data_IF_164162439426
#
_entry.id   IF_164162439426
#
_cell.length_a   1.000
_cell.length_b   1.000
_cell.length_c   1.000
_cell.angle_alpha   90.00
_cell.angle_beta   90.00
_cell.angle_gamma   90.00
#
_symmetry.space_group_name_H-M   'P 1'
#
loop_
_entity.id
_entity.type
_entity.pdbx_description
1 polymer ?
#
# COMPACT_ATOMS: atom_id res chain seq x y z
N UNK A 1 -15.76 14.98 -0.60
CA UNK A 1 -14.98 14.14 0.60
C UNK A 1 -14.13 13.17 0.17
N UNK A 2 -12.89 13.36 0.45
CA UNK A 2 -12.08 12.55 -0.15
C UNK A 2 -11.64 11.14 1.43
N UNK A 3 -12.30 10.51 0.97
CA UNK A 3 -12.71 9.30 1.96
C UNK A 3 -10.89 9.13 2.22
N UNK A 4 -10.23 9.14 1.53
CA UNK A 4 -8.69 8.94 1.25
C UNK A 4 -7.83 9.87 2.23
N UNK A 5 -8.17 11.01 2.19
CA UNK A 5 -8.07 12.49 3.20
C UNK A 5 -8.05 12.43 5.14
N UNK A 6 -9.34 12.18 4.74
CA UNK A 6 -9.85 11.80 6.34
C UNK A 6 -9.09 10.49 7.06
N UNK A 7 -8.67 9.76 6.65
CA UNK A 7 -8.04 8.23 6.60
C UNK A 7 -6.80 9.05 7.34
N UNK A 8 -5.90 9.47 6.06
CA UNK A 8 -4.92 9.71 6.39
C UNK A 8 -4.58 10.92 8.24
N UNK A 9 -5.47 11.59 7.80
CA UNK A 9 -6.12 12.50 9.33
C UNK A 9 -6.23 11.72 10.33
N UNK A 10 -6.99 10.81 10.45
CA UNK A 10 -7.16 10.11 11.59
C UNK A 10 -5.50 9.19 12.00
N UNK A 11 -5.10 8.76 10.63
CA UNK A 11 -3.97 7.88 10.89
C UNK A 11 -2.68 9.09 11.70
N UNK A 12 -2.54 10.65 10.94
CA UNK A 12 -2.15 11.39 11.49
C UNK A 12 -1.88 11.39 12.77
N UNK A 13 -3.51 11.46 13.37
CA UNK A 13 -4.18 11.47 14.94
C UNK A 13 -3.39 10.59 15.42
N UNK A 14 -3.78 9.33 15.50
CA UNK A 14 -3.09 8.33 16.45
C UNK A 14 -2.09 8.15 16.54
N UNK A 15 -0.89 8.10 15.59
CA UNK A 15 0.13 8.31 15.38
C UNK A 15 0.86 9.00 16.33
N UNK A 16 0.16 11.00 16.53
CA UNK A 16 0.73 12.22 17.07
C UNK A 16 0.44 11.56 18.58
N UNK A 17 -0.93 10.88 18.81
CA UNK A 17 -1.42 9.99 20.24
C UNK A 17 -0.16 9.13 20.62
N UNK A 18 0.10 8.52 20.04
CA UNK A 18 0.95 7.25 19.94
C UNK A 18 -0.01 6.20 20.14
N UNK A 19 -0.98 5.96 19.55
CA UNK A 19 -1.96 5.39 18.94
C UNK A 19 -2.06 4.02 18.11
N UNK A 20 -2.10 3.28 17.84
CA UNK A 20 -2.31 2.26 16.62
C UNK A 20 -3.00 2.83 15.25
N UNK A 21 -2.34 2.42 14.69
CA UNK A 21 -3.09 3.33 13.54
C UNK A 21 -3.71 2.16 12.21
N UNK A 22 -3.06 0.86 12.65
CA UNK A 22 -2.93 -0.07 11.50
C UNK A 22 -4.56 -0.60 11.65
N UNK A 23 -5.14 -0.59 12.41
CA UNK A 23 -6.88 -1.00 12.13
C UNK A 23 -7.36 0.36 10.92
N UNK A 24 -6.89 1.19 10.91
CA UNK A 24 -7.44 1.76 9.67
C UNK A 24 -7.22 2.01 8.97
N UNK A 25 -6.14 1.55 8.32
CA UNK A 25 -5.55 0.70 7.37
C UNK A 25 -6.43 -0.83 6.99
N UNK A 26 -6.07 -1.66 7.82
CA UNK A 26 -7.70 -2.96 7.90
C UNK A 26 -8.37 -2.58 7.13
N UNK A 27 -9.59 -1.59 8.26
CA UNK A 27 -11.00 -1.25 7.63
C UNK A 27 -10.80 -0.63 5.92
N UNK A 28 -9.50 -0.26 5.68
CA UNK A 28 -9.83 0.78 4.64
C UNK A 28 -9.73 -0.40 3.42
N UNK A 29 -8.68 -1.41 3.87
CA UNK A 29 -8.85 -2.68 2.62
C UNK A 29 -9.90 -3.48 2.91
N UNK A 30 -10.86 -3.62 3.34
CA UNK A 30 -11.82 -4.14 3.83
C UNK A 30 -12.72 -3.64 2.95
N UNK A 31 -12.92 -1.96 3.25
CA UNK A 31 -14.02 -1.26 1.99
C UNK A 31 -13.46 -1.61 0.91
N UNK A 32 -12.68 -1.17 0.84
CA UNK A 32 -12.04 -1.38 -0.70
C UNK A 32 -12.18 -3.22 -1.34
N UNK A 33 -12.21 -3.67 -0.57
CA UNK A 33 -12.19 -5.46 -1.59
C UNK A 33 -13.93 -5.72 -1.68
N UNK A 34 -13.97 -4.92 -0.43
CA UNK A 34 -16.40 -5.35 -0.78
C UNK A 34 -16.88 -4.26 -1.93
N UNK A 35 -16.37 -3.21 -2.10
CA UNK A 35 -16.50 -2.89 -2.89
C UNK A 35 -16.19 -2.90 -4.52
N UNK A 36 -14.93 -3.93 -4.56
CA UNK A 36 -14.62 -3.99 -5.64
C UNK A 36 -15.54 -5.65 -6.34
N UNK A 37 -15.56 -6.71 -5.11
CA UNK A 37 -16.66 -7.76 -5.24
C UNK A 37 -17.92 -7.23 -5.57
N UNK A 38 -18.26 -6.18 -4.75
CA UNK A 38 -19.90 -6.34 -5.01
C UNK A 38 -20.41 -5.19 -7.02
N UNK A 39 -18.97 -4.98 -7.37
CA UNK A 39 -18.92 -4.49 -8.97
C UNK A 39 -18.23 -5.58 -9.55
N UNK A 40 -17.37 -6.49 -9.18
CA UNK A 40 -17.25 -7.51 -9.98
C UNK A 40 -18.24 -8.42 -10.22
N UNK A 41 -19.49 -8.88 -8.94
CA UNK A 41 -20.29 -10.01 -8.98
C UNK A 41 -21.42 -8.99 -9.82
N UNK A 42 -21.35 -8.10 -10.52
CA UNK A 42 -22.54 -7.48 -10.91
C UNK A 42 -21.81 -7.52 -12.70
N UNK A 43 -20.29 -6.75 -13.28
CA UNK A 43 -20.04 -7.44 -14.51
C UNK A 43 -20.30 -8.99 -14.69
N UNK A 44 -20.14 -9.99 -13.62
CA UNK A 44 -20.21 -11.57 -13.81
C UNK A 44 -21.75 -11.56 -14.21
N UNK A 45 -22.75 -10.12 -13.25
CA UNK A 45 -24.05 -11.22 -13.77
C UNK A 45 -24.70 -10.73 -14.94
N UNK A 46 -24.43 -9.45 -15.39
CA UNK A 46 -24.44 -8.79 -16.80
C UNK A 46 -23.24 -9.76 -18.15
N UNK A 47 -22.01 -10.10 -17.86
CA UNK A 47 -21.46 -11.46 -18.60
C UNK A 47 -22.89 -12.43 -18.93
N UNK A 48 -22.46 -13.24 -18.25
CA UNK A 48 -23.31 -14.24 -18.16
C UNK A 48 -24.89 -14.12 -18.33
N UNK A 49 -25.39 -13.37 -18.16
CA UNK A 49 -26.95 -13.45 -18.65
C UNK A 49 -27.04 -13.35 -20.14
N UNK A 50 -25.88 -12.97 -21.09
CA UNK A 50 -25.64 -12.85 -22.07
C UNK A 50 -25.11 -14.10 -23.01
N UNK A 51 -24.76 -14.97 -22.10
CA UNK A 51 -24.30 -16.42 -22.56
C UNK A 51 -25.16 -17.13 -21.96
N UNK A 52 -25.72 -17.99 -23.17
CA UNK A 52 -26.35 -19.42 -22.99
C UNK A 52 -25.32 -20.54 -23.25
N UNK A 53 -23.97 -20.38 -22.81
CA UNK A 53 -23.42 -22.07 -23.29
C UNK A 53 -22.68 -22.10 -21.92
N UNK A 54 -22.12 -23.43 -21.71
CA UNK A 54 -21.62 -23.93 -20.62
C UNK A 54 -20.12 -23.95 -20.33
N UNK A 55 -19.91 -23.10 -21.30
CA UNK A 55 -17.88 -22.27 -21.17
C UNK A 55 -17.66 -21.68 -20.34
N UNK A 56 -16.09 -21.44 -20.21
CA UNK A 56 -15.35 -20.93 -19.45
C UNK A 56 -14.65 -19.95 -20.73
N UNK A 57 -15.62 -20.01 -21.63
CA UNK A 57 -15.20 -18.98 -22.91
C UNK A 57 -15.75 -17.22 -22.75
N UNK A 58 -16.86 -17.40 -22.20
CA UNK A 58 -17.57 -15.43 -21.97
C UNK A 58 -16.30 -15.39 -20.68
N UNK A 59 -16.30 -15.97 -19.69
CA UNK A 59 -14.92 -15.51 -19.00
C UNK A 59 -13.76 -14.85 -19.59
N UNK A 60 -13.23 -15.48 -20.26
CA UNK A 60 -11.99 -15.20 -21.18
C UNK A 60 -12.34 -13.95 -21.88
N UNK A 61 -13.30 -14.22 -22.83
CA UNK A 61 -14.03 -13.02 -23.74
C UNK A 61 -13.89 -11.31 -22.53
N UNK A 62 -14.95 -11.71 -21.67
CA UNK A 62 -15.37 -10.26 -20.88
C UNK A 62 -14.67 -10.26 -19.97
N UNK A 63 -13.58 -10.79 -19.49
CA UNK A 63 -12.56 -10.09 -18.25
C UNK A 63 -11.02 -10.30 -18.75
N UNK A 64 -11.01 -10.87 -19.60
CA UNK A 64 -9.46 -11.30 -20.26
C UNK A 64 -9.21 -10.27 -21.21
N UNK A 65 -10.34 -10.69 -22.34
CA UNK A 65 -9.61 -10.06 -23.75
C UNK A 65 -10.15 -8.67 -23.88
N UNK A 66 -11.25 -8.30 -23.24
CA UNK A 66 -11.92 -7.02 -23.32
C UNK A 66 -10.50 -5.63 -23.29
N UNK A 67 -10.64 -5.15 -24.29
CA UNK A 67 -10.00 -3.70 -24.42
C UNK A 67 -10.30 -2.76 -23.30
N UNK A 68 -11.49 -2.78 -22.84
CA UNK A 68 -11.91 -1.75 -21.85
C UNK A 68 -11.31 -1.98 -20.50
N UNK A 69 -10.69 -3.13 -20.55
CA UNK A 69 -9.95 -3.21 -18.99
C UNK A 69 -8.79 -2.75 -18.87
N UNK A 70 -7.91 -2.10 -17.57
CA UNK A 70 -6.65 -1.99 -17.54
C UNK A 70 -5.83 -3.36 -17.13
N UNK A 71 -4.18 -2.68 -17.51
CA UNK A 71 -3.57 -4.39 -17.12
C UNK A 71 -3.74 -4.68 -15.70
N UNK A 72 -4.36 -3.99 -14.53
CA UNK A 72 -4.39 -4.50 -13.30
C UNK A 72 -5.82 -5.62 -13.18
N UNK A 73 -6.84 -4.71 -13.52
CA UNK A 73 -7.86 -5.66 -13.65
C UNK A 73 -8.37 -6.92 -14.42
N UNK A 74 -7.40 -6.90 -15.42
CA UNK A 74 -6.79 -8.14 -16.18
C UNK A 74 -6.43 -9.27 -15.67
N UNK A 75 -5.07 -8.79 -14.51
CA UNK A 75 -4.28 -10.02 -13.86
C UNK A 75 -5.30 -10.05 -12.81
N UNK A 76 -5.81 -9.28 -12.21
CA UNK A 76 -6.76 -9.77 -10.96
C UNK A 76 -7.63 -10.61 -11.73
N UNK A 77 -8.68 -10.61 -13.14
CA UNK A 77 -9.06 -11.22 -13.55
C UNK A 77 -8.71 -12.80 -13.76
N UNK A 78 -7.52 -12.61 -14.17
CA UNK A 78 -6.39 -13.89 -14.13
C UNK A 78 -6.20 -14.49 -12.79
N UNK A 79 -5.87 -14.34 -11.91
CA UNK A 79 -5.58 -14.43 -10.71
C UNK A 79 -4.28 -14.49 -10.50
N UNK A 80 -4.13 -13.32 -11.05
CA UNK A 80 -2.46 -13.02 -10.62
C UNK A 80 -2.26 -11.39 -10.14
N UNK A 81 -1.23 -11.29 -9.03
CA UNK A 81 -0.86 -9.85 -8.90
C UNK A 81 0.39 -8.87 -10.52
N UNK A 82 -0.52 -7.83 -10.72
CA UNK A 82 0.52 -7.21 -11.54
C UNK A 82 1.96 -6.86 -11.17
N UNK A 83 2.17 -6.61 -9.48
CA UNK A 83 3.61 -6.73 -9.18
C UNK A 83 4.30 -8.03 -9.72
N UNK A 84 3.78 -9.48 -9.47
CA UNK A 84 4.36 -10.17 -9.50
C UNK A 84 4.78 -10.28 -11.16
N UNK A 85 3.53 -9.80 -12.08
CA UNK A 85 4.19 -10.05 -13.31
C UNK A 85 5.72 -9.36 -13.47
N UNK A 86 5.38 -7.79 -13.08
CA UNK A 86 6.59 -7.33 -13.19
C UNK A 86 8.01 -7.49 -12.30
N UNK A 87 7.62 -8.15 -11.30
CA UNK A 87 8.82 -8.90 -10.50
C UNK A 87 9.60 -9.96 -11.75
N UNK A 88 8.87 -10.78 -12.48
CA UNK A 88 9.02 -12.06 -13.04
C UNK A 88 9.72 -11.64 -14.44
N UNK A 89 8.68 -10.74 -15.00
CA UNK A 89 9.41 -10.15 -16.65
C UNK A 89 9.96 -8.66 -16.69
N UNK A 90 10.37 -8.12 -15.50
CA UNK A 90 11.03 -6.94 -16.07
C UNK A 90 10.06 -5.82 -15.95
N UNK A 91 8.42 -6.31 -16.71
CA UNK A 91 7.56 -5.07 -17.42
C UNK A 91 6.31 -5.17 -17.01
N UNK A 92 5.45 -3.88 -17.43
CA UNK A 92 4.08 -3.82 -16.84
C UNK A 92 3.26 -3.43 -18.15
N UNK A 93 3.48 -3.50 -19.57
CA UNK A 93 3.16 -3.04 -20.52
C UNK A 93 1.63 -4.02 -20.28
N UNK A 94 0.66 -3.70 -21.19
CA UNK A 94 -0.56 -4.33 -21.20
C UNK A 94 -0.02 -5.51 -22.14
N UNK A 95 0.49 -5.39 -22.79
CA UNK A 95 1.17 -6.83 -23.76
C UNK A 95 1.48 -7.91 -23.03
N UNK A 96 2.13 -7.94 -22.10
CA UNK A 96 2.99 -8.93 -21.26
C UNK A 96 2.04 -9.26 -20.32
N UNK A 97 1.20 -8.05 -19.89
CA UNK A 97 0.37 -8.61 -19.14
C UNK A 97 -0.70 -9.52 -19.56
N UNK A 98 -1.45 -8.93 -20.16
CA UNK A 98 -2.20 -9.73 -21.79
C UNK A 98 -2.00 -11.24 -22.13
N UNK A 99 -0.60 -11.32 -22.26
CA UNK A 99 0.08 -12.60 -22.84
C UNK A 99 0.01 -13.80 -21.41
N UNK A 100 0.53 -12.84 -20.12
CA UNK A 100 0.78 -13.53 -18.68
C UNK A 100 -0.59 -14.22 -18.23
N UNK A 101 -1.65 -12.79 -18.44
CA UNK A 101 -3.10 -13.29 -17.78
C UNK A 101 -3.55 -15.00 -18.93
N UNK A 102 -3.48 -14.60 -20.01
CA UNK A 102 -3.61 -15.63 -21.09
C UNK A 102 -3.77 -16.68 -20.44
N UNK A 103 -2.36 -17.21 -20.82
CA UNK A 103 -1.74 -18.22 -20.26
C UNK A 103 -1.75 -18.72 -18.68
N UNK A 104 -2.34 -17.95 -17.64
CA UNK A 104 -2.75 -18.10 -16.37
C UNK A 104 -3.65 -18.55 -16.00
N UNK A 105 -4.71 -18.19 -16.85
CA UNK A 105 -6.24 -18.63 -17.04
C UNK A 105 -6.40 -20.10 -17.76
N UNK A 106 -5.95 -20.04 -18.91
CA UNK A 106 -5.68 -21.48 -19.63
C UNK A 106 -5.11 -22.81 -18.91
N UNK A 107 -3.72 -22.41 -17.80
CA UNK A 107 -3.40 -23.10 -16.62
C UNK A 107 -4.23 -23.33 -15.82
N UNK A 108 -5.19 -22.75 -14.92
CA UNK A 108 -6.21 -22.59 -14.09
C UNK A 108 -7.60 -23.28 -14.43
N UNK A 109 -7.78 -22.67 -16.32
CA UNK A 109 -8.70 -23.76 -16.79
C UNK A 109 -8.53 -25.13 -16.26
N UNK A 110 -7.33 -25.64 -16.80
CA UNK A 110 -6.60 -27.03 -17.18
C UNK A 110 -6.94 -27.89 -15.35
N UNK A 111 -6.28 -27.19 -14.77
CA UNK A 111 -6.15 -27.07 -13.23
C UNK A 111 -7.59 -28.03 -12.93
N UNK A 112 -8.51 -27.13 -12.89
CA UNK A 112 -10.08 -26.92 -12.77
C UNK A 112 -10.87 -28.43 -13.26
N UNK A 113 -10.46 -28.26 -14.35
CA UNK A 113 -11.05 -29.82 -15.09
C UNK A 113 -10.80 -30.70 -14.35
N UNK A 114 -9.06 -30.86 -14.38
CA UNK A 114 -8.53 -32.42 -13.28
C UNK A 114 -9.30 -32.28 -12.33
N UNK A 115 -8.92 -31.38 -11.75
CA UNK A 115 -9.54 -31.37 -10.34
C UNK A 115 -11.23 -31.68 -10.06
N UNK A 116 -12.02 -31.32 -10.83
CA UNK A 116 -13.63 -31.46 -11.10
C UNK A 116 -13.53 -32.94 -11.15
N UNK A 117 -13.09 -33.96 -12.06
CA UNK A 117 -12.76 -35.35 -12.44
C UNK A 117 -12.87 -35.80 -10.84
N UNK A 118 -12.12 -35.07 -10.01
CA UNK A 118 -11.85 -36.43 -8.56
C UNK A 118 -12.72 -35.37 -7.25
N UNK A 119 -13.67 -34.56 -7.55
CA UNK A 119 -14.43 -34.20 -6.40
C UNK A 119 -15.82 -34.73 -5.81
N UNK A 120 -16.06 -35.14 -4.56
CA UNK A 120 -17.26 -35.44 -4.30
C UNK A 120 -17.91 -34.36 -3.24
N UNK A 121 -17.43 -33.11 -3.78
CA UNK A 121 -17.80 -31.57 -3.28
C UNK A 121 -18.48 -30.68 -4.31
N UNK A 122 -19.48 -30.57 -4.61
CA UNK A 122 -20.40 -29.47 -5.50
C UNK A 122 -20.42 -27.96 -5.00
N UNK A 123 -19.80 -27.17 -5.52
CA UNK A 123 -19.78 -25.60 -4.79
C UNK A 123 -20.31 -24.71 -6.28
N UNK A 124 -21.53 -23.86 -6.13
CA UNK A 124 -21.85 -23.31 -6.54
C UNK A 124 -21.91 -21.91 -6.14
N UNK A 125 -21.85 -20.90 -6.72
CA UNK A 125 -21.81 -19.44 -6.58
C UNK A 125 -23.57 -19.16 -7.38
N UNK A 126 -24.45 -18.42 -6.94
CA UNK A 126 -25.53 -18.02 -7.25
C UNK A 126 -25.58 -16.39 -6.99
N UNK A 127 -25.99 -15.46 -8.11
CA UNK A 127 -25.93 -13.88 -7.75
C UNK A 127 -27.09 -13.82 -8.62
N UNK A 128 -27.78 -12.72 -7.79
CA UNK A 128 -28.88 -12.32 -7.91
C UNK A 128 -28.65 -10.78 -7.45
N UNK A 129 -29.89 -10.31 -8.67
CA UNK A 129 -29.88 -8.80 -8.42
C UNK A 129 -31.39 -8.66 -9.03
N UNK A 130 -32.10 -7.80 -8.04
CA UNK A 130 -33.76 -7.73 -8.77
C UNK A 130 -34.13 -9.18 -9.09
N UNK A 131 -34.86 -9.32 -10.40
CA UNK A 131 -35.55 -10.18 -10.70
C UNK A 131 -34.31 -11.20 -11.63
N UNK A 132 -33.12 -11.03 -12.06
CA UNK A 132 -32.38 -11.73 -12.23
C UNK A 132 -31.34 -12.64 -11.51
N UNK A 133 -30.92 -13.90 -11.72
CA UNK A 133 -30.23 -14.72 -11.39
C UNK A 133 -29.34 -15.41 -12.38
N UNK A 134 -28.02 -15.55 -12.06
CA UNK A 134 -27.44 -16.12 -12.62
C UNK A 134 -26.90 -17.21 -11.93
N UNK A 135 -26.60 -18.62 -12.03
CA UNK A 135 -25.93 -19.85 -11.18
C UNK A 135 -24.41 -20.00 -12.07
N UNK A 136 -23.30 -20.36 -11.50
CA UNK A 136 -21.62 -20.43 -11.94
C UNK A 136 -21.69 -21.74 -11.72
N UNK A 137 -21.28 -22.66 -12.32
CA UNK A 137 -20.32 -24.18 -11.99
C UNK A 137 -19.49 -23.96 -11.24
N UNK A 138 -18.89 -25.44 -10.86
CA UNK A 138 -17.83 -25.43 -10.25
C UNK A 138 -16.88 -24.85 -10.40
N UNK A 139 -16.49 -24.76 -11.75
CA UNK A 139 -14.94 -24.22 -12.26
C UNK A 139 -14.99 -22.62 -12.51
N UNK A 140 -16.29 -22.16 -12.95
CA UNK A 140 -16.91 -20.54 -12.67
C UNK A 140 -16.50 -20.06 -11.46
N UNK A 141 -17.26 -21.06 -10.65
CA UNK A 141 -17.36 -20.43 -9.01
C UNK A 141 -15.44 -20.45 -8.62
N UNK A 142 -14.76 -21.20 -8.51
CA UNK A 142 -13.64 -21.43 -8.12
C UNK A 142 -12.75 -20.49 -8.86
N UNK A 143 -13.16 -19.95 -9.66
CA UNK A 143 -12.49 -19.43 -10.83
C UNK A 143 -12.70 -17.73 -10.16
N UNK A 144 -13.91 -17.60 -10.05
CA UNK A 144 -14.40 -16.19 -9.37
C UNK A 144 -14.13 -15.60 -8.08
N UNK A 145 -13.73 -17.33 -7.23
CA UNK A 145 -13.06 -16.96 -5.88
C UNK A 145 -11.67 -16.16 -6.21
N UNK A 146 -10.69 -16.99 -6.76
CA UNK A 146 -9.54 -17.28 -7.23
C UNK A 146 -9.20 -15.56 -7.23
N UNK A 147 -10.00 -14.89 -8.38
CA UNK A 147 -9.98 -13.36 -8.81
C UNK A 147 -10.08 -12.42 -7.58
N UNK A 148 -11.01 -12.86 -6.97
CA UNK A 148 -11.41 -12.20 -5.40
C UNK A 148 -10.52 -12.68 -4.29
N UNK A 149 -9.71 -13.57 -4.62
CA UNK A 149 -8.64 -13.75 -3.24
C UNK A 149 -7.62 -12.75 -3.93
N UNK A 150 -6.86 -13.04 -5.00
CA UNK A 150 -6.19 -12.10 -5.50
C UNK A 150 -6.33 -10.50 -5.63
N UNK A 151 -7.17 -10.15 -5.68
CA UNK A 151 -7.47 -8.63 -4.98
C UNK A 151 -7.33 -8.67 -3.98
N UNK A 152 -8.21 -8.96 -3.13
CA UNK A 152 -7.53 -9.37 -1.46
C UNK A 152 -6.17 -8.98 -0.97
N UNK A 153 -5.30 -10.03 -1.92
CA UNK A 153 -3.94 -10.00 -1.38
C UNK A 153 -3.09 -8.89 -2.48
N UNK A 154 -3.32 -7.94 -3.31
CA UNK A 154 -3.59 -7.25 -4.17
C UNK A 154 -3.32 -5.69 -3.29
N UNK A 155 -4.66 -5.70 -2.64
CA UNK A 155 -4.73 -4.73 -1.84
C UNK A 155 -4.10 -4.47 -0.75
N UNK A 156 -4.31 -5.39 0.12
CA UNK A 156 -3.11 -5.90 1.56
C UNK A 156 -1.53 -5.48 0.73
N UNK A 157 -0.76 -5.88 -0.15
CA UNK A 157 0.11 -5.75 -0.36
C UNK A 157 0.91 -4.44 -0.66
N UNK A 158 -0.36 -3.64 -1.24
CA UNK A 158 -0.37 -2.39 -1.80
C UNK A 158 -0.58 -1.13 -0.39
N UNK A 159 -1.29 -1.34 0.18
CA UNK A 159 -2.12 -0.30 1.08
C UNK A 159 -1.35 0.13 1.93
N UNK A 160 -0.25 -0.60 2.99
CA UNK A 160 0.90 -0.66 3.81
C UNK A 160 1.76 0.24 3.11
N UNK A 161 2.56 0.16 2.05
CA UNK A 161 3.41 0.97 1.34
C UNK A 161 2.66 2.41 0.77
N UNK A 162 1.70 2.11 0.01
CA UNK A 162 0.75 3.36 -0.23
C UNK A 162 0.74 4.18 1.33
N UNK A 163 -0.10 3.81 2.00
CA UNK A 163 -0.21 4.73 3.26
C UNK A 163 0.83 4.92 4.11
N UNK A 164 2.01 4.31 4.38
CA UNK A 164 3.47 4.55 4.47
C UNK A 164 4.13 5.97 3.81
N UNK A 165 4.25 5.82 2.83
CA UNK A 165 4.52 6.64 1.66
C UNK A 165 3.63 8.27 1.50
N UNK A 166 2.42 7.96 1.75
CA UNK A 166 1.52 8.92 1.91
C UNK A 166 1.78 10.06 3.14
N UNK A 167 2.05 9.28 4.29
CA UNK A 167 1.99 9.84 5.38
C UNK A 167 3.29 10.40 6.10
N UNK A 168 4.69 10.02 5.11
CA UNK A 168 5.73 10.58 5.40
C UNK A 168 5.52 12.24 5.73
N UNK A 169 5.77 13.04 4.74
CA UNK A 169 5.46 14.35 4.75
C UNK A 169 4.16 15.05 5.49
N UNK A 170 2.65 14.61 5.41
CA UNK A 170 1.81 15.12 6.27
C UNK A 170 2.42 15.05 7.80
N UNK A 171 2.60 13.35 8.46
CA UNK A 171 3.01 13.58 9.59
C UNK A 171 4.15 14.52 10.04
N UNK A 172 5.31 14.78 9.29
CA UNK A 172 6.42 16.05 9.37
C UNK A 172 5.83 17.21 9.97
N UNK A 173 4.76 17.54 8.81
CA UNK A 173 4.04 18.77 9.12
C UNK A 173 3.62 19.01 10.04
N UNK A 174 2.77 18.10 10.12
CA UNK A 174 1.65 18.22 11.70
C UNK A 174 2.59 17.88 12.83
N UNK A 175 3.59 17.82 12.99
CA UNK A 175 4.24 17.49 14.21
C UNK A 175 5.70 19.32 14.65
N UNK A 176 5.46 19.44 12.69
CA UNK A 176 6.60 20.93 12.70
C UNK A 176 5.05 22.00 13.03
N UNK A 177 4.16 21.63 12.46
CA UNK A 177 3.06 23.17 13.17
C UNK A 177 2.52 23.04 14.52
N UNK A 178 2.57 21.81 15.02
CA UNK A 178 1.75 21.22 16.97
C UNK A 178 3.39 22.34 17.52
N UNK A 179 4.28 21.88 17.16
CA UNK A 179 5.96 22.93 17.75
C UNK A 179 6.10 23.94 17.06
N UNK A 180 5.27 24.57 16.52
CA UNK A 180 5.67 25.95 15.97
C UNK A 180 6.53 25.96 15.31
N UNK A 181 6.93 25.00 14.82
CA UNK A 181 8.36 25.47 13.82
C UNK A 181 8.06 26.03 12.53
N UNK A 182 8.58 27.30 11.93
CA UNK A 182 8.25 28.30 10.82
C UNK A 182 8.98 27.64 9.88
N UNK A 183 7.73 27.95 8.43
CA UNK A 183 7.90 27.36 7.34
C UNK A 183 9.99 27.57 6.74
N UNK A 184 9.89 28.63 7.16
CA UNK A 184 11.69 29.03 6.84
C UNK A 184 12.61 27.63 7.10
N UNK A 185 12.08 26.98 7.85
CA UNK A 185 12.92 26.11 9.01
C UNK A 185 12.32 25.00 8.40
N UNK A 186 11.95 24.15 6.98
CA UNK A 186 11.86 23.07 7.16
C UNK A 186 11.63 23.21 5.16
N UNK A 187 12.04 22.06 4.97
CA UNK A 187 11.53 22.25 3.24
C UNK A 187 10.82 21.00 3.29
N UNK A 188 9.67 20.79 2.41
CA UNK A 188 9.07 20.14 2.27
C UNK A 188 8.70 19.66 0.75
N UNK A 189 9.35 19.85 -0.03
CA UNK A 189 9.26 20.43 -1.58
C UNK A 189 9.14 18.73 -2.04
N UNK A 190 8.54 18.31 -3.14
CA UNK A 190 8.49 16.82 -3.92
C UNK A 190 9.88 16.48 -4.46
N UNK A 191 10.77 15.85 -4.42
CA UNK A 191 12.03 14.92 -4.45
C UNK A 191 12.45 15.73 -5.80
N UNK A 192 13.45 16.34 -6.53
CA UNK A 192 13.97 16.52 -7.72
C UNK A 192 15.37 16.28 -7.80
N UNK A 193 15.50 15.05 -8.55
CA UNK A 193 16.82 14.31 -8.41
C UNK A 193 18.10 15.74 -8.91
N UNK A 194 19.07 16.12 -8.56
CA UNK A 194 20.42 16.56 -8.58
C UNK A 194 20.80 15.89 -9.50
N UNK A 195 21.12 15.81 -11.17
CA UNK A 195 21.45 14.94 -12.07
C UNK A 195 22.94 15.45 -11.77
N UNK A 196 23.54 16.76 -11.67
CA UNK A 196 24.94 17.19 -10.88
C UNK A 196 25.83 16.03 -10.09
N UNK A 197 24.68 15.53 -9.04
CA UNK A 197 25.49 14.69 -7.98
C UNK A 197 25.54 13.36 -8.94
N UNK A 198 26.70 12.94 -8.50
CA UNK A 198 26.99 11.26 -8.71
C UNK A 198 26.10 10.63 -7.90
N UNK A 199 25.40 10.94 -6.73
CA UNK A 199 24.83 9.77 -6.30
C UNK A 199 23.45 10.81 -5.78
N UNK A 200 22.37 11.20 -5.45
CA UNK A 200 21.30 11.95 -4.77
C UNK A 200 20.51 10.95 -4.66
N UNK A 201 19.88 10.68 -3.17
CA UNK A 201 18.96 9.90 -2.89
C UNK A 201 17.20 11.10 -2.02
N UNK A 202 16.27 10.59 -2.80
CA UNK A 202 15.15 11.37 -2.03
C UNK A 202 15.62 10.86 -0.44
N UNK A 203 15.06 12.11 0.47
CA UNK A 203 14.81 11.96 1.60
C UNK A 203 13.29 12.20 2.34
N UNK A 204 12.55 12.04 2.48
CA UNK A 204 11.38 11.99 3.52
C UNK A 204 11.05 13.27 3.66
N UNK A 205 11.69 14.42 4.12
CA UNK A 205 11.42 15.60 4.89
C UNK A 205 13.26 16.43 5.44
N UNK A 206 13.44 17.71 5.52
CA UNK A 206 14.22 18.11 5.51
C UNK A 206 14.15 19.29 6.88
N UNK A 207 14.58 19.95 7.59
CA UNK A 207 14.81 20.67 8.89
C UNK A 207 15.92 21.07 9.15
N UNK A 208 15.60 22.61 9.34
CA UNK A 208 16.89 23.73 9.18
C UNK A 208 17.42 24.23 10.84
N UNK A 209 18.23 24.17 11.10
CA UNK A 209 19.27 25.42 12.04
C UNK A 209 18.84 26.88 12.17
N UNK A 210 18.76 27.69 13.02
CA UNK A 210 18.73 28.58 13.27
C UNK A 210 19.25 29.74 12.38
N UNK A 211 20.32 29.46 11.98
CA UNK A 211 21.40 30.16 10.71
C UNK A 211 21.23 29.94 9.42
N UNK A 212 19.92 27.96 9.61
CA UNK A 212 20.16 28.21 7.90
C UNK A 212 21.47 27.41 7.34
N UNK A 213 22.67 27.20 8.10
CA UNK A 213 23.78 26.67 7.76
C UNK A 213 23.82 25.23 8.20
N UNK A 214 22.97 24.70 8.59
CA UNK A 214 22.77 23.12 8.16
C UNK A 214 21.67 22.37 8.15
N UNK A 215 21.49 21.33 7.26
CA UNK A 215 20.46 20.79 6.63
C UNK A 215 20.40 19.81 7.75
N UNK A 216 19.41 19.48 8.19
CA UNK A 216 19.36 17.68 9.23
C UNK A 216 17.88 16.96 7.77
N UNK A 217 18.61 15.94 7.67
CA UNK A 217 17.78 14.87 7.08
C UNK A 217 16.95 13.86 7.74
N UNK A 218 15.37 13.84 7.46
CA UNK A 218 14.58 13.09 8.26
C UNK A 218 13.95 11.79 7.70
N UNK A 219 14.25 11.15 8.17
CA UNK A 219 13.04 9.86 7.67
C UNK A 219 12.19 9.04 8.47
N UNK A 220 11.17 8.47 7.54
CA UNK A 220 9.96 8.40 8.53
C UNK A 220 10.01 7.11 7.89
N UNK A 221 8.96 6.06 9.24
CA UNK A 221 9.26 4.90 8.88
C UNK A 221 8.08 4.31 9.42
N UNK A 222 6.90 3.86 8.81
CA UNK A 222 5.96 2.96 9.76
C UNK A 222 6.12 1.39 9.57
N UNK A 223 6.62 1.28 10.60
CA UNK A 223 7.28 -0.04 10.72
C UNK A 223 6.48 -1.04 11.19
N UNK A 224 6.65 -2.56 10.63
CA UNK A 224 6.20 -4.09 11.69
C UNK A 224 7.00 -4.44 12.28
N UNK A 225 6.91 -5.62 13.74
CA UNK A 225 7.49 -5.80 14.17
C UNK A 225 8.40 -6.61 13.65
N UNK A 226 8.47 -7.20 12.62
CA UNK A 226 8.91 -8.26 11.82
C UNK A 226 9.98 -7.68 10.82
N UNK A 227 10.19 -6.50 11.04
CA UNK A 227 11.29 -5.58 9.98
C UNK A 227 12.49 -4.60 10.55
N UNK A 228 13.18 -4.79 11.70
CA UNK A 228 13.59 -4.10 12.29
C UNK A 228 14.93 -3.23 11.31
N UNK A 229 15.28 -4.20 10.02
CA UNK A 229 16.48 -3.26 9.00
C UNK A 229 15.92 -2.42 8.29
N UNK A 230 14.29 -1.73 8.60
CA UNK A 230 13.98 -0.80 8.01
C UNK A 230 15.10 0.61 8.68
N UNK A 231 15.48 0.51 9.86
CA UNK A 231 16.28 1.67 10.59
C UNK A 231 17.61 1.94 9.71
N UNK A 232 18.33 0.55 8.74
CA UNK A 232 19.58 0.73 8.27
C UNK A 232 19.47 1.75 7.06
N UNK A 233 18.00 2.20 6.36
CA UNK A 233 17.66 3.37 5.75
C UNK A 233 18.01 4.34 6.18
N UNK A 234 18.17 4.47 7.41
CA UNK A 234 18.97 5.81 8.21
C UNK A 234 20.09 6.21 7.61
N UNK A 235 21.36 5.15 7.45
CA UNK A 235 22.73 5.13 7.35
C UNK A 235 22.91 5.37 5.33
N UNK A 236 21.97 4.61 4.87
CA UNK A 236 22.02 4.72 3.59
C UNK A 236 21.84 5.60 3.09
N UNK A 237 20.65 6.79 3.49
CA UNK A 237 20.22 8.21 3.02
C UNK A 237 21.06 9.17 3.96
N UNK A 238 21.59 8.91 4.81
CA UNK A 238 22.57 9.79 5.74
C UNK A 238 21.76 11.10 6.87
N UNK A 239 20.61 10.19 7.11
CA UNK A 239 19.69 10.71 7.92
C UNK A 239 19.80 11.00 9.34
N UNK A 240 19.68 12.27 9.80
CA UNK A 240 19.94 12.86 11.21
C UNK A 240 18.94 12.70 12.04
N UNK A 241 17.42 12.81 11.47
CA UNK A 241 16.34 12.15 12.68
C UNK A 241 15.31 11.18 11.73
N UNK A 242 15.45 10.01 13.02
CA UNK A 242 14.71 9.32 12.35
C UNK A 242 13.02 8.62 13.11
N UNK A 243 11.77 8.95 12.55
CA UNK A 243 10.86 9.03 12.91
C UNK A 243 10.13 7.75 12.85
N UNK A 244 9.85 6.75 13.35
CA UNK A 244 8.92 5.58 13.33
C UNK A 244 7.90 5.31 14.38
N UNK A 245 7.10 4.69 14.25
CA UNK A 245 5.58 4.04 14.39
C UNK A 245 6.05 3.26 15.41
N UNK A 246 7.70 2.01 15.76
CA UNK A 246 7.85 1.19 16.06
C UNK A 246 9.40 1.07 16.35
N UNK A 247 10.22 1.11 17.56
CA UNK A 247 11.56 0.75 17.27
C UNK A 247 11.66 -0.12 18.20
N UNK A 248 12.44 -1.28 18.23
CA UNK A 248 13.14 -2.59 18.63
C UNK A 248 14.13 -1.77 19.55
N UNK A 249 14.76 -2.72 20.75
CA UNK A 249 15.99 -1.44 21.60
C UNK A 249 17.14 -1.81 21.01
N UNK A 250 17.29 -2.68 19.77
CA UNK A 250 18.14 -3.06 18.88
C UNK A 250 18.45 -1.32 18.10
N UNK A 251 17.29 -1.28 17.09
CA UNK A 251 17.27 0.04 16.74
C UNK A 251 17.83 1.16 17.25
N UNK A 252 16.97 1.50 18.70
CA UNK A 252 17.22 2.44 19.12
C UNK A 252 18.76 2.89 20.17
N UNK A 253 19.96 1.66 20.27
CA UNK A 253 21.06 1.54 20.72
C UNK A 253 21.70 1.73 19.26
N UNK A 254 21.40 1.57 18.09
CA UNK A 254 22.35 1.42 16.72
C UNK A 254 22.26 3.14 16.68
N UNK A 255 20.75 3.93 16.45
CA UNK A 255 20.88 4.84 16.08
C UNK A 255 21.07 6.05 17.15
N UNK A 256 21.84 5.07 18.72
CA UNK A 256 22.44 6.30 19.79
C UNK A 256 23.94 5.81 19.32
N UNK A 257 24.40 4.80 18.91
CA UNK A 257 25.94 4.47 18.17
C UNK A 257 26.04 5.41 17.05
N UNK A 258 25.30 6.19 15.90
CA UNK A 258 25.46 6.64 15.30
C UNK A 258 24.86 8.33 14.78
N UNK A 259 24.58 8.75 16.06
CA UNK A 259 24.63 10.33 16.57
C UNK A 259 23.09 10.22 16.08
N UNK A 260 22.36 9.59 15.49
CA UNK A 260 20.64 9.81 15.08
C UNK A 260 19.58 10.60 16.22
N UNK A 261 19.18 11.48 16.15
CA UNK A 261 18.33 11.53 16.94
C UNK A 261 17.17 10.66 16.57
N UNK A 262 16.05 10.89 17.62
CA UNK A 262 15.12 9.71 16.98
C UNK A 262 13.73 9.96 18.02
N UNK A 263 12.97 9.15 17.59
CA UNK A 263 11.18 9.67 18.12
C UNK A 263 10.29 8.58 17.21
N UNK A 264 10.13 7.13 18.73
CA UNK A 264 8.93 6.52 18.51
C UNK A 264 8.06 6.58 19.01
N UNK A 265 6.55 6.98 17.84
CA UNK A 265 5.00 7.13 17.98
C UNK A 265 4.35 6.24 19.02
N UNK A 266 4.38 5.13 18.43
CA UNK A 266 3.59 4.22 19.35
C UNK A 266 3.59 3.90 20.93
N UNK A 267 2.95 4.29 21.34
CA UNK A 267 3.17 3.91 23.03
C UNK A 267 3.68 5.59 23.59
N UNK A 268 4.18 6.05 22.85
CA UNK A 268 4.21 7.43 23.06
C UNK A 268 3.13 8.59 23.71
N UNK A 269 3.21 9.46 24.57
CA UNK A 269 2.09 9.85 24.70
C UNK A 269 2.48 11.31 24.90
N UNK A 270 3.57 12.17 24.82
CA UNK A 270 3.94 13.08 24.29
C UNK A 270 5.27 13.02 23.35
N UNK A 271 4.96 12.95 21.98
CA UNK A 271 5.50 12.57 20.85
C UNK A 271 5.97 14.23 20.50
N UNK A 272 5.28 14.87 20.85
CA UNK A 272 4.90 16.42 20.49
C UNK A 272 6.14 17.20 21.64
N UNK A 273 6.14 16.96 22.32
CA UNK A 273 7.68 17.12 23.59
C UNK A 273 8.51 16.68 23.48
N UNK A 274 8.53 15.28 23.14
CA UNK A 274 9.98 14.15 22.57
C UNK A 274 10.22 15.06 21.26
N UNK A 275 9.34 15.54 20.18
CA UNK A 275 9.85 16.51 18.93
C UNK A 275 10.61 17.41 19.34
N UNK A 276 9.95 18.10 20.33
CA UNK A 276 10.96 19.38 20.89
C UNK A 276 11.51 19.43 21.49
N UNK A 277 12.37 18.43 22.08
CA UNK A 277 13.60 18.09 22.28
C UNK A 277 14.78 17.84 21.52
N UNK A 278 14.25 16.88 20.25
CA UNK A 278 15.39 16.94 19.56
C UNK A 278 15.41 18.29 18.55
N UNK A 279 14.28 18.73 18.72
CA UNK A 279 14.48 20.55 17.69
C UNK A 279 15.55 21.22 18.50
N UNK A 280 15.31 21.21 19.81
CA UNK A 280 16.11 22.00 20.91
C UNK A 280 17.94 21.26 20.81
N UNK A 281 17.99 20.36 20.74
CA UNK A 281 18.94 19.41 20.48
C UNK A 281 20.12 19.87 19.25
N UNK A 282 18.91 19.93 18.18
CA UNK A 282 19.77 20.06 17.06
C UNK A 282 19.75 21.77 16.18
N UNK A 283 19.37 23.09 17.61
CA UNK A 283 19.69 24.10 17.09
C UNK A 283 17.85 24.75 16.32
N UNK A 284 16.79 23.77 15.94
CA UNK A 284 16.07 24.30 15.26
C UNK A 284 15.19 24.96 15.85
N UNK A 285 14.48 26.58 14.96
CA UNK A 285 13.52 27.32 15.95
C UNK A 285 12.11 26.69 16.42
N UNK A 286 11.68 26.61 17.17
CA UNK A 286 9.98 26.37 17.36
C UNK A 286 9.78 27.23 18.37
N UNK A 287 8.23 26.79 18.70
CA UNK A 287 7.60 28.04 19.62
C UNK A 287 7.50 27.40 20.79
N UNK A 288 7.80 27.67 21.91
CA UNK A 288 7.73 27.44 23.80
C UNK A 288 6.49 26.78 23.90
#
# INVERSE_FOLDING_TARGET
MNLDKLVLERIIDKLLRGLDYREEIINSINVAFLDFALGFFKQILEAKIQDQQLSLEWYKEHFIANENLNSQEIAVYAGINKKTICNIYGSETREIVLEVAQANIDYLENLLNALGESADIGLCLKITYKNISVELNLNESLLVINALATKKIALRGGAWSSVGKKIEKPLMLALCQKCGVQQGFYNADPFSKDKSLSYDREVDFKLYNADQSREYRVEVKLMGKGNPECADAVMARESHIFIADTLSVQNKNQLTAWDVEFLELKGNRDCVGDFKKILKRLGIPYKG
#
